data_IF_791550863451
#
_entry.id   IF_791550863451
#
_cell.length_a   1.000
_cell.length_b   1.000
_cell.length_c   1.000
_cell.angle_alpha   90.00
_cell.angle_beta   90.00
_cell.angle_gamma   90.00
#
_symmetry.space_group_name_H-M   'P 1'
#
loop_
_entity.id
_entity.type
_entity.pdbx_description
1 polymer ?
#
# COMPACT_ATOMS: atom_id res chain seq x y z
N UNK A 1 -48.95 20.27 25.02
CA UNK A 1 -47.37 20.04 24.38
C UNK A 1 -48.31 20.37 22.99
N UNK A 2 -46.88 21.81 22.61
CA UNK A 2 -47.78 21.94 20.76
C UNK A 2 -47.43 21.13 20.13
N UNK A 3 -48.18 20.41 19.36
CA UNK A 3 -48.13 19.40 18.31
C UNK A 3 -47.07 19.53 17.20
N UNK A 4 -47.18 20.75 16.77
CA UNK A 4 -46.38 21.44 15.89
C UNK A 4 -44.80 21.81 16.50
N UNK A 5 -44.49 21.94 17.85
CA UNK A 5 -42.90 22.07 18.24
C UNK A 5 -42.43 20.36 17.98
N UNK A 6 -43.23 19.32 18.39
CA UNK A 6 -43.04 17.99 18.20
C UNK A 6 -42.68 17.40 16.99
N UNK A 7 -43.59 18.15 16.20
CA UNK A 7 -42.55 17.58 14.76
C UNK A 7 -41.65 17.84 14.21
N UNK A 8 -41.56 19.36 14.31
CA UNK A 8 -40.20 20.23 13.82
C UNK A 8 -38.96 19.51 14.72
N UNK A 9 -39.27 19.22 16.00
CA UNK A 9 -37.86 18.67 16.38
C UNK A 9 -37.74 17.38 16.08
N UNK A 10 -38.86 16.32 15.83
CA UNK A 10 -38.28 15.09 14.60
C UNK A 10 -37.94 15.05 13.90
N UNK A 11 -38.26 16.01 12.99
CA UNK A 11 -37.42 16.92 11.66
C UNK A 11 -36.02 16.98 12.03
N UNK A 12 -36.00 17.55 12.89
CA UNK A 12 -34.31 18.06 13.03
C UNK A 12 -33.22 16.87 13.35
N UNK A 13 -34.01 15.61 13.99
CA UNK A 13 -33.49 14.60 14.63
C UNK A 13 -32.91 13.94 13.20
N UNK A 14 -34.02 13.81 12.27
CA UNK A 14 -34.29 13.20 10.86
C UNK A 14 -32.82 13.50 10.54
N UNK A 15 -32.50 14.94 9.99
CA UNK A 15 -31.38 15.95 9.70
C UNK A 15 -30.24 15.49 10.28
N UNK A 16 -29.92 15.53 11.35
CA UNK A 16 -28.68 15.23 12.11
C UNK A 16 -28.57 13.77 11.75
N UNK A 17 -29.35 12.82 11.68
CA UNK A 17 -28.77 11.78 11.12
C UNK A 17 -28.16 11.04 9.89
N UNK A 18 -28.78 11.75 9.18
CA UNK A 18 -28.28 11.64 7.69
C UNK A 18 -26.79 12.25 7.46
N UNK A 19 -26.03 13.00 8.57
CA UNK A 19 -25.14 13.69 8.46
C UNK A 19 -24.00 12.76 8.79
N UNK A 20 -23.98 11.87 9.83
CA UNK A 20 -23.24 10.64 10.36
C UNK A 20 -23.03 9.97 9.02
N UNK A 21 -23.81 9.65 8.69
CA UNK A 21 -23.68 8.87 7.44
C UNK A 21 -23.12 8.84 6.16
N UNK A 22 -22.76 10.79 6.35
CA UNK A 22 -22.43 11.53 4.70
C UNK A 22 -21.29 11.55 5.41
N UNK A 23 -19.77 10.96 6.22
CA UNK A 23 -18.90 11.33 6.09
C UNK A 23 -18.39 9.63 5.66
N UNK A 24 -18.45 9.84 4.33
CA UNK A 24 -17.80 8.96 3.61
C UNK A 24 -16.22 9.34 4.21
N UNK A 25 -15.82 8.14 4.74
CA UNK A 25 -14.20 7.68 4.54
C UNK A 25 -13.59 8.55 3.68
N UNK A 26 -12.65 9.54 4.47
CA UNK A 26 -11.65 10.65 3.65
C UNK A 26 -10.52 9.45 3.68
N UNK A 27 -10.44 9.13 2.63
CA UNK A 27 -8.82 8.21 1.78
C UNK A 27 -8.05 9.25 2.36
N UNK A 28 -7.01 8.52 3.46
CA UNK A 28 -6.20 9.27 3.89
C UNK A 28 -4.75 9.52 2.91
N UNK A 29 -4.37 10.64 2.95
CA UNK A 29 -3.56 11.47 1.78
C UNK A 29 -2.52 10.76 1.39
N UNK A 30 -2.17 9.81 2.47
CA UNK A 30 -1.49 8.87 1.70
C UNK A 30 -1.33 7.95 -0.29
N UNK A 31 -2.87 7.92 -0.36
CA UNK A 31 -2.88 6.97 -1.51
C UNK A 31 -2.51 8.08 -2.63
N UNK A 32 -3.09 9.61 -2.58
CA UNK A 32 -2.37 10.34 -3.97
C UNK A 32 -0.69 10.60 -4.02
N UNK A 33 -0.29 10.25 -2.92
CA UNK A 33 1.44 10.06 -2.89
C UNK A 33 1.87 8.70 -3.32
N UNK A 34 1.81 7.89 -3.30
CA UNK A 34 1.77 6.68 -4.07
C UNK A 34 1.39 6.49 -5.13
N UNK A 35 0.71 7.31 -5.62
CA UNK A 35 0.25 6.92 -7.08
C UNK A 35 1.18 7.62 -7.78
N UNK A 36 1.90 8.73 -7.18
CA UNK A 36 2.76 9.68 -7.69
C UNK A 36 3.89 9.05 -7.97
N UNK A 37 4.32 8.60 -6.59
CA UNK A 37 5.66 7.23 -6.75
C UNK A 37 5.62 6.51 -7.76
N UNK A 38 4.60 5.38 -8.17
CA UNK A 38 4.43 4.76 -8.74
C UNK A 38 4.34 4.93 -10.01
N UNK A 39 3.92 6.34 -10.67
CA UNK A 39 4.23 6.92 -12.14
C UNK A 39 5.74 6.89 -12.20
N UNK A 40 5.93 7.70 -11.33
CA UNK A 40 7.91 8.72 -11.03
C UNK A 40 8.35 7.33 -11.32
N UNK A 41 8.42 6.22 -11.03
CA UNK A 41 8.81 4.71 -10.75
C UNK A 41 9.19 4.14 -12.52
N UNK A 42 8.21 4.52 -12.23
CA UNK A 42 7.75 3.97 -14.11
C UNK A 42 8.65 4.55 -14.76
N UNK A 43 8.62 6.02 -15.02
CA UNK A 43 8.93 6.52 -16.03
C UNK A 43 10.44 6.57 -16.01
N UNK A 44 11.04 6.76 -14.85
CA UNK A 44 12.78 6.13 -14.11
C UNK A 44 13.07 4.94 -14.75
N UNK A 45 12.44 3.82 -14.41
CA UNK A 45 12.21 2.20 -15.23
C UNK A 45 12.23 2.58 -16.50
N UNK A 46 11.51 2.67 -17.24
CA UNK A 46 11.53 2.98 -18.57
C UNK A 46 12.62 3.70 -19.50
N UNK A 47 12.87 4.75 -18.53
CA UNK A 47 14.36 5.04 -19.08
C UNK A 47 15.89 4.31 -19.05
N UNK A 48 15.78 3.59 -17.40
CA UNK A 48 16.99 2.79 -17.08
C UNK A 48 17.22 1.63 -18.14
N UNK A 49 15.76 0.74 -18.12
CA UNK A 49 15.65 -0.55 -19.38
C UNK A 49 15.61 0.40 -20.72
N UNK A 50 15.76 1.24 -21.02
CA UNK A 50 15.79 1.44 -22.78
C UNK A 50 14.99 0.19 -23.25
N UNK A 51 13.74 0.43 -22.92
CA UNK A 51 12.66 -0.97 -23.50
C UNK A 51 12.29 0.21 -25.03
N UNK A 52 12.33 -1.11 -26.13
CA UNK A 52 11.77 -0.90 -27.34
C UNK A 52 10.10 -0.95 -27.23
N UNK A 53 9.70 -0.28 -28.03
CA UNK A 53 8.35 -0.55 -28.46
C UNK A 53 7.64 -1.64 -27.92
N UNK A 54 7.89 -2.76 -28.62
CA UNK A 54 7.65 -4.34 -28.40
C UNK A 54 8.15 -4.34 -27.18
N UNK A 55 9.11 -4.44 -26.77
CA UNK A 55 9.41 -5.12 -25.46
C UNK A 55 8.78 -4.48 -25.08
N UNK A 56 8.24 -3.39 -24.42
CA UNK A 56 7.58 -2.29 -23.50
C UNK A 56 6.13 -3.06 -22.82
N UNK A 57 5.31 -3.86 -24.78
CA UNK A 57 4.60 -4.01 -24.54
C UNK A 57 4.18 -5.79 -23.87
N UNK A 58 5.17 -6.02 -23.76
CA UNK A 58 5.29 -7.19 -22.93
C UNK A 58 5.85 -7.32 -21.63
N UNK A 59 6.96 -6.64 -21.35
CA UNK A 59 7.57 -6.44 -20.02
C UNK A 59 6.70 -5.77 -19.30
N UNK A 60 6.14 -4.32 -19.88
CA UNK A 60 5.14 -3.43 -18.63
C UNK A 60 3.64 -3.95 -18.19
N UNK A 61 2.76 -5.10 -18.58
CA UNK A 61 2.13 -5.96 -17.88
C UNK A 61 2.70 -6.92 -16.95
N UNK A 62 3.68 -7.73 -16.92
CA UNK A 62 4.43 -8.50 -16.15
C UNK A 62 4.81 -7.91 -15.01
N UNK A 63 5.22 -6.65 -15.14
CA UNK A 63 5.95 -5.46 -13.89
C UNK A 63 4.35 -4.86 -13.48
N UNK A 64 3.35 -5.39 -14.37
CA UNK A 64 2.01 -4.64 -13.61
C UNK A 64 1.69 -5.47 -12.34
N UNK A 65 1.63 -6.81 -12.89
CA UNK A 65 1.77 -7.56 -12.26
C UNK A 65 2.31 -8.46 -11.26
N UNK A 66 3.48 -8.19 -11.03
CA UNK A 66 5.08 -8.22 -9.86
C UNK A 66 4.22 -7.07 -8.86
N UNK A 67 3.81 -5.82 -8.97
CA UNK A 67 3.14 -4.78 -8.25
C UNK A 67 2.24 -5.02 -7.73
N UNK A 68 0.77 -5.93 -8.42
CA UNK A 68 0.15 -5.98 -7.98
C UNK A 68 0.24 -7.20 -7.05
N UNK A 69 0.97 -8.41 -7.11
CA UNK A 69 1.42 -9.72 -6.09
C UNK A 69 2.11 -9.21 -5.28
N UNK A 70 2.91 -8.08 -5.48
CA UNK A 70 3.36 -7.09 -3.62
C UNK A 70 2.17 -6.55 -3.24
N UNK A 71 1.40 -6.13 -3.77
CA UNK A 71 0.05 -4.95 -2.75
C UNK A 71 -0.35 -6.41 -2.46
N UNK A 72 -1.10 -7.15 -2.82
CA UNK A 72 -1.83 -8.10 -2.50
C UNK A 72 -1.21 -8.56 -1.28
N UNK A 73 -0.08 -9.46 -1.35
CA UNK A 73 0.54 -9.64 -0.27
C UNK A 73 1.24 -8.61 1.06
N UNK A 74 1.35 -7.38 0.94
CA UNK A 74 1.30 -6.68 2.06
C UNK A 74 -0.19 -6.42 2.92
N UNK A 75 -1.00 -6.51 2.00
CA UNK A 75 -2.53 -6.27 2.27
C UNK A 75 -3.03 -7.30 3.48
N UNK A 76 -2.43 -8.82 2.75
CA UNK A 76 -2.45 -10.09 3.21
C UNK A 76 -1.80 -10.18 4.63
N UNK A 77 -0.48 -9.51 4.62
CA UNK A 77 0.61 -9.76 5.44
C UNK A 77 -0.07 -8.85 6.60
N UNK A 78 -0.63 -7.90 6.52
CA UNK A 78 -1.14 -6.91 7.62
C UNK A 78 -1.92 -7.35 8.21
N UNK A 79 -3.11 -8.00 7.55
CA UNK A 79 -4.58 -8.58 8.05
C UNK A 79 -4.14 -9.97 8.88
N UNK A 80 -2.99 -10.24 8.79
CA UNK A 80 -2.68 -11.80 9.48
C UNK A 80 -2.46 -11.63 10.67
N UNK A 81 -0.91 -10.70 10.52
CA UNK A 81 -0.49 -9.37 11.34
C UNK A 81 -1.36 -9.10 12.71
N UNK A 82 -2.76 -8.11 12.06
CA UNK A 82 -3.77 -7.83 13.32
C UNK A 82 -4.37 -9.25 13.74
N UNK A 83 -4.80 -10.29 12.94
CA UNK A 83 -4.72 -11.45 13.57
C UNK A 83 -4.42 -11.63 15.18
N UNK A 84 -2.95 -11.97 14.44
CA UNK A 84 -1.87 -12.29 15.59
C UNK A 84 -1.92 -11.45 16.82
N UNK A 85 -1.56 -10.29 16.46
CA UNK A 85 -1.91 -9.41 17.54
C UNK A 85 -3.29 -9.47 18.74
N UNK A 86 -4.51 -9.52 18.05
CA UNK A 86 -5.76 -10.09 18.53
C UNK A 86 -5.42 -11.50 19.02
N UNK A 87 -5.24 -12.58 18.87
CA UNK A 87 -4.85 -13.81 19.49
C UNK A 87 -3.80 -13.57 20.48
N UNK A 88 -2.83 -12.86 20.48
CA UNK A 88 -2.06 -12.44 21.66
C UNK A 88 -2.64 -11.46 22.59
N UNK A 89 -3.61 -10.68 22.62
CA UNK A 89 -3.96 -10.24 23.15
C UNK A 89 -5.39 -10.66 24.19
N UNK A 90 -5.76 -11.74 23.47
CA UNK A 90 -7.14 -12.20 23.63
C UNK A 90 -6.50 -13.42 24.47
N UNK A 91 -5.40 -14.13 24.96
CA UNK A 91 -4.05 -15.23 24.98
C UNK A 91 -5.20 -16.51 24.54
N UNK A 92 -5.54 -16.48 23.12
CA UNK A 92 -6.20 -17.53 22.48
C UNK A 92 -4.41 -18.12 21.55
N UNK A 93 -4.50 -19.24 22.64
CA UNK A 93 -2.99 -20.02 21.97
C UNK A 93 -3.45 -20.78 20.37
N UNK A 94 -4.56 -21.36 20.52
CA UNK A 94 -5.36 -22.28 19.54
C UNK A 94 -5.33 -21.09 18.10
N UNK A 95 -5.85 -19.89 18.39
CA UNK A 95 -6.02 -19.31 16.92
C UNK A 95 -4.78 -18.35 16.90
N UNK A 96 -4.02 -17.98 17.61
CA UNK A 96 -2.49 -17.57 17.65
C UNK A 96 -1.73 -19.01 16.72
N UNK A 97 -1.75 -20.12 17.02
CA UNK A 97 -1.32 -20.49 16.16
C UNK A 97 -1.22 -20.60 15.07
N UNK A 98 -2.97 -21.14 14.78
CA UNK A 98 -3.36 -21.21 13.49
C UNK A 98 -3.17 -19.80 12.48
N UNK A 99 -2.87 -18.20 13.12
CA UNK A 99 -2.77 -17.18 12.26
C UNK A 99 -1.75 -17.34 11.91
N UNK A 100 0.16 -17.93 13.33
CA UNK A 100 1.20 -18.11 12.82
C UNK A 100 1.39 -18.84 11.30
N UNK A 101 0.68 -19.96 11.58
CA UNK A 101 0.81 -21.12 10.43
C UNK A 101 0.28 -20.17 8.45
N UNK A 102 -0.51 -19.78 9.10
CA UNK A 102 -1.27 -18.69 7.96
C UNK A 102 -0.24 -17.48 7.26
N UNK A 103 -0.20 -16.93 7.97
CA UNK A 103 1.88 -16.40 8.19
C UNK A 103 2.71 -17.10 6.88
N UNK A 104 3.07 -18.11 7.48
CA UNK A 104 3.94 -18.83 7.00
C UNK A 104 3.67 -18.89 5.82
N UNK A 105 2.00 -19.33 5.50
CA UNK A 105 1.63 -19.68 4.38
C UNK A 105 1.72 -18.55 3.29
N UNK A 106 1.06 -17.55 3.61
CA UNK A 106 1.22 -16.23 2.95
C UNK A 106 2.61 -15.71 2.68
N UNK A 107 3.92 -15.89 3.15
CA UNK A 107 4.97 -15.60 2.98
C UNK A 107 5.75 -16.89 2.25
N UNK A 108 4.82 -18.25 1.93
CA UNK A 108 5.54 -19.24 1.44
C UNK A 108 4.86 -19.16 -0.12
N UNK A 109 3.45 -18.29 -0.55
CA UNK A 109 2.88 -18.34 -1.55
C UNK A 109 3.19 -16.76 -1.97
N UNK A 110 3.92 -16.14 -2.03
CA UNK A 110 4.43 -14.49 -2.46
C UNK A 110 5.44 -15.00 -2.95
N UNK A 111 6.44 -15.77 -2.19
CA UNK A 111 7.80 -15.94 -2.54
C UNK A 111 7.34 -17.21 -4.07
N UNK A 112 6.56 -17.52 -3.98
CA UNK A 112 6.25 -18.93 -5.22
C UNK A 112 5.76 -17.55 -6.40
N UNK A 113 4.97 -17.11 -6.32
CA UNK A 113 4.47 -16.28 -7.05
C UNK A 113 5.40 -14.99 -8.11
N UNK A 114 6.17 -14.50 -6.86
CA UNK A 114 7.07 -13.71 -7.12
C UNK A 114 7.94 -14.21 -8.21
N UNK A 115 8.83 -15.24 -8.15
CA UNK A 115 9.79 -16.05 -8.60
C UNK A 115 9.38 -16.30 -9.82
N UNK A 116 7.95 -17.02 -10.11
CA UNK A 116 6.92 -17.27 -11.46
C UNK A 116 7.00 -15.86 -11.83
N UNK A 117 6.71 -14.82 -11.36
CA UNK A 117 6.29 -13.55 -12.65
C UNK A 117 7.57 -12.77 -12.62
N UNK A 118 9.03 -13.08 -12.11
CA UNK A 118 10.35 -12.69 -12.57
C UNK A 118 11.14 -14.21 -13.85
N UNK A 119 10.18 -14.75 -13.84
CA UNK A 119 10.93 -16.02 -14.27
C UNK A 119 10.47 -15.56 -15.68
N UNK A 120 9.02 -15.42 -15.71
CA UNK A 120 7.80 -15.10 -16.81
C UNK A 120 8.42 -13.54 -17.46
N UNK A 121 9.23 -12.16 -17.01
CA UNK A 121 10.00 -11.21 -17.18
C UNK A 121 11.24 -11.66 -17.54
N UNK A 122 12.38 -12.45 -16.78
CA UNK A 122 13.02 -12.83 -17.77
C UNK A 122 13.14 -13.12 -18.85
N UNK A 123 12.04 -14.41 -19.37
CA UNK A 123 12.47 -14.79 -20.42
C UNK A 123 11.63 -13.92 -21.67
N UNK A 124 11.05 -12.89 -21.10
CA UNK A 124 10.49 -11.84 -22.32
C UNK A 124 11.44 -10.39 -22.53
N UNK A 125 12.58 -10.55 -21.62
CA UNK A 125 13.76 -9.32 -22.00
C UNK A 125 14.69 -10.04 -22.01
N UNK A 126 15.45 -8.92 -23.01
CA UNK A 126 16.76 -9.48 -22.67
C UNK A 126 17.63 -9.22 -21.63
N UNK A 127 18.80 -10.39 -21.32
CA UNK A 127 19.00 -10.47 -19.97
C UNK A 127 19.63 -9.12 -19.51
N UNK A 128 20.82 -8.71 -20.26
CA UNK A 128 21.10 -7.23 -19.72
C UNK A 128 20.36 -6.40 -19.43
N UNK A 129 18.74 -6.03 -20.09
CA UNK A 129 17.51 -5.82 -19.84
C UNK A 129 16.66 -6.31 -18.23
N UNK A 130 16.86 -7.33 -17.89
CA UNK A 130 16.03 -7.76 -16.99
C UNK A 130 17.48 -7.67 -15.66
N UNK A 131 18.74 -7.77 -16.23
CA UNK A 131 19.43 -7.43 -14.85
C UNK A 131 19.77 -5.86 -14.56
N UNK A 132 19.55 -5.34 -15.65
CA UNK A 132 18.85 -3.55 -15.19
C UNK A 132 17.84 -3.26 -14.15
N UNK A 133 16.61 -4.21 -14.45
CA UNK A 133 15.62 -4.15 -14.03
C UNK A 133 15.54 -4.44 -12.41
N UNK A 134 16.37 -5.39 -12.37
CA UNK A 134 17.20 -5.99 -10.88
C UNK A 134 17.33 -5.18 -10.09
N UNK A 135 18.76 -4.77 -10.83
CA UNK A 135 19.19 -3.30 -10.08
C UNK A 135 18.55 -2.11 -9.77
N UNK A 136 17.94 -1.41 -11.00
CA UNK A 136 16.95 -0.91 -10.59
C UNK A 136 16.32 -0.35 -9.47
N UNK A 137 15.62 -2.00 -9.41
CA UNK A 137 14.05 -2.16 -8.08
C UNK A 137 14.94 -1.61 -6.80
N UNK A 138 16.34 -2.54 -6.99
CA UNK A 138 16.70 -2.12 -5.91
C UNK A 138 17.30 -0.59 -5.36
N UNK A 139 17.92 -0.25 -6.58
CA UNK A 139 18.66 1.19 -6.38
C UNK A 139 17.38 2.22 -5.85
N UNK A 140 16.21 2.24 -6.32
CA UNK A 140 14.75 2.91 -6.36
C UNK A 140 13.96 2.82 -5.08
N UNK A 141 14.03 1.44 -5.14
CA UNK A 141 13.80 1.14 -3.61
C UNK A 141 14.66 1.88 -2.17
N UNK A 142 15.72 1.47 -2.19
CA UNK A 142 16.65 2.37 -1.39
C UNK A 142 17.10 3.84 -1.42
N UNK A 143 16.72 4.34 -2.66
CA UNK A 143 16.89 6.05 -2.81
C UNK A 143 15.40 6.68 -2.34
N UNK A 144 14.47 6.08 -2.38
CA UNK A 144 12.80 6.64 -2.13
C UNK A 144 12.72 6.00 -0.27
N UNK A 145 13.21 5.43 -0.32
CA UNK A 145 13.10 4.97 1.77
C UNK A 145 14.12 6.09 2.36
N UNK A 146 15.51 6.51 1.54
CA UNK A 146 16.38 7.58 2.24
C UNK A 146 15.68 9.36 2.32
N UNK A 147 14.83 9.15 0.88
CA UNK A 147 14.15 11.10 0.44
C UNK A 147 12.76 10.64 2.01
N UNK A 148 11.73 9.41 1.99
CA UNK A 148 11.32 9.29 2.73
C UNK A 148 11.47 9.64 4.27
N UNK A 149 13.09 8.92 4.85
CA UNK A 149 13.14 8.98 5.90
C UNK A 149 13.85 10.88 6.11
N UNK A 150 14.14 11.29 5.12
CA UNK A 150 14.81 12.80 5.33
C UNK A 150 13.50 13.96 5.32
N UNK A 151 12.43 13.63 4.70
CA UNK A 151 11.39 14.10 4.75
C UNK A 151 10.51 14.11 6.70
N UNK A 152 10.26 13.19 6.75
CA UNK A 152 10.06 12.75 8.01
C UNK A 152 10.88 13.15 9.11
N UNK A 153 12.29 13.49 9.02
CA UNK A 153 13.18 14.09 10.08
C UNK A 153 13.48 15.16 9.57
N UNK A 154 13.12 15.83 8.60
CA UNK A 154 12.86 17.51 8.45
C UNK A 154 11.28 18.04 8.96
N UNK A 155 10.44 16.96 8.59
CA UNK A 155 9.14 17.55 9.44
C UNK A 155 9.15 17.79 11.28
N UNK A 156 9.86 16.92 11.43
CA UNK A 156 10.30 16.67 13.30
C UNK A 156 10.66 17.83 13.45
N UNK A 157 11.85 18.13 12.79
CA UNK A 157 12.47 19.42 13.28
C UNK A 157 11.88 20.54 13.06
N UNK A 158 10.66 20.71 11.76
CA UNK A 158 10.11 22.15 11.92
C UNK A 158 8.88 22.24 12.96
N UNK A 159 8.56 20.98 13.16
CA UNK A 159 7.30 21.18 13.99
C UNK A 159 7.56 21.26 15.65
N UNK A 160 8.95 20.98 16.23
CA UNK A 160 9.83 21.34 16.90
C UNK A 160 10.01 22.95 16.62
N UNK A 161 10.51 23.41 16.17
CA UNK A 161 10.91 24.88 15.95
C UNK A 161 9.78 25.51 16.22
N UNK A 162 8.14 25.45 15.47
CA UNK A 162 6.78 25.79 15.17
C UNK A 162 5.88 25.41 15.80
N UNK A 163 5.73 25.47 17.39
CA UNK A 163 4.64 24.10 17.76
C UNK A 163 3.81 24.82 17.69
N UNK A 164 2.67 24.44 17.46
CA UNK A 164 1.30 24.94 16.97
C UNK A 164 0.76 24.77 18.55
N UNK A 165 0.62 26.17 19.22
CA UNK A 165 -0.41 26.42 20.36
C UNK A 165 -1.25 26.26 19.99
N UNK A 166 -2.05 25.69 21.28
CA UNK A 166 -3.49 25.27 21.29
C UNK A 166 -4.37 26.33 20.92
#
# INVERSE_FOLDING_TARGET
MNTKKVTILLVLVLLVNSIIYAQKFQPHPMGKHKELITQYRDLEMLKALDLSQEESKVALPIIKDIDKNRESFYENQNNVLNEIEKSLSDNNMKELSKNVDKFIEVQKNFEKDRLELFKKLRKNLPEEKFARYILFMRQFGRNLQEKIHHMMGEKNKMEKLHPQKP
#
